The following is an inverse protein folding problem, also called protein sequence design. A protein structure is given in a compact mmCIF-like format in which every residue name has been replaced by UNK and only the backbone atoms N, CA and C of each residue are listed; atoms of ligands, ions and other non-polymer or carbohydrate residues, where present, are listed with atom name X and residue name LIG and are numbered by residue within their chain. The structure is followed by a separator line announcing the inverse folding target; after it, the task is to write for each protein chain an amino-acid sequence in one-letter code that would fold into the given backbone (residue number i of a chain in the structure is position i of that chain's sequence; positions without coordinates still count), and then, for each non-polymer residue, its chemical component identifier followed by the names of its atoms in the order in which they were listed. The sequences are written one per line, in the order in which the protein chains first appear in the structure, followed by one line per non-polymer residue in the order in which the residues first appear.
data_IF_114273542929
#
_entry.id   IF_114273542929
#
_cell.length_a   1.000
_cell.length_b   1.000
_cell.length_c   1.000
_cell.angle_alpha   90.00
_cell.angle_beta   90.00
_cell.angle_gamma   90.00
#
_symmetry.space_group_name_H-M   'P 1'
#
loop_
_entity.id
_entity.type
_entity.pdbx_description
1 polymer ?
#
# COMPACT_ATOMS: atom_id res chain seq x y z
N UNK A 1 -2.13 -19.40 16.62
CA UNK A 1 -1.34 -19.65 15.51
C UNK A 1 -2.20 -21.02 14.86
N UNK A 2 -2.99 -22.07 15.61
CA UNK A 2 -3.35 -22.83 14.90
C UNK A 2 -4.70 -22.72 14.31
N UNK A 3 -5.37 -21.79 14.93
CA UNK A 3 -6.83 -21.86 14.87
C UNK A 3 -6.89 -20.89 13.29
N UNK A 4 -5.60 -20.27 12.98
CA UNK A 4 -6.06 -19.39 11.56
C UNK A 4 -5.98 -20.04 10.62
N UNK A 5 -4.76 -21.48 10.88
CA UNK A 5 -4.77 -22.47 10.13
C UNK A 5 -5.81 -22.61 9.53
N UNK A 6 -6.09 -23.21 9.77
CA UNK A 6 -7.65 -24.12 9.43
C UNK A 6 -8.47 -23.45 9.37
N UNK A 7 -9.35 -21.82 9.09
CA UNK A 7 -9.90 -20.90 8.50
C UNK A 7 -9.25 -20.44 6.96
N UNK A 8 -7.41 -21.02 6.76
CA UNK A 8 -7.35 -20.75 5.53
C UNK A 8 -7.81 -22.24 4.71
N UNK A 9 -7.70 -23.06 5.25
CA UNK A 9 -7.81 -24.16 5.00
C UNK A 9 -9.40 -24.25 4.33
N UNK A 10 -10.15 -23.86 4.84
CA UNK A 10 -11.28 -23.86 4.34
C UNK A 10 -12.24 -22.74 3.39
N UNK A 11 -11.49 -21.72 3.55
CA UNK A 11 -11.29 -20.57 2.45
C UNK A 11 -10.70 -21.55 1.04
N UNK A 12 -9.37 -21.41 0.96
CA UNK A 12 -8.63 -22.18 -0.14
C UNK A 12 -9.31 -23.57 -0.71
N UNK A 13 -10.13 -24.28 0.31
CA UNK A 13 -10.66 -25.26 -0.60
C UNK A 13 -12.17 -24.75 -0.88
N UNK A 14 -12.71 -23.74 -0.26
CA UNK A 14 -13.89 -23.23 -1.30
C UNK A 14 -13.70 -22.20 -2.38
N UNK A 15 -12.73 -21.85 -2.61
CA UNK A 15 -12.16 -21.19 -3.56
C UNK A 15 -11.42 -22.00 -4.90
N UNK A 16 -10.87 -23.33 -4.06
CA UNK A 16 -10.78 -24.73 -5.77
C UNK A 16 -11.94 -25.30 -5.75
N UNK A 17 -12.89 -25.60 -5.45
CA UNK A 17 -14.38 -25.75 -5.72
C UNK A 17 -15.34 -24.92 -6.15
N UNK A 18 -14.86 -23.40 -6.75
CA UNK A 18 -15.16 -22.41 -7.37
C UNK A 18 -14.29 -22.35 -8.71
N UNK A 19 -13.30 -23.06 -8.72
CA UNK A 19 -12.25 -22.97 -9.83
C UNK A 19 -11.31 -21.74 -9.85
N UNK A 20 -11.13 -21.32 -8.77
CA UNK A 20 -10.14 -20.47 -8.30
C UNK A 20 -9.07 -21.18 -8.35
N UNK A 21 -8.00 -20.43 -8.89
CA UNK A 21 -6.38 -21.44 -8.69
C UNK A 21 -5.90 -20.28 -7.82
N UNK A 22 -6.62 -19.48 -7.04
CA UNK A 22 -5.57 -18.87 -6.10
C UNK A 22 -6.01 -17.27 -5.49
N UNK A 23 -6.30 -17.33 -4.12
CA UNK A 23 -6.70 -15.98 -3.38
C UNK A 23 -5.98 -15.13 -2.80
N UNK A 24 -5.44 -13.90 -3.29
CA UNK A 24 -4.07 -13.27 -2.80
C UNK A 24 -5.16 -11.70 -2.34
N UNK A 25 -5.12 -11.85 -0.73
CA UNK A 25 -4.97 -10.72 0.37
C UNK A 25 -4.35 -9.95 0.48
N UNK A 26 -4.67 -8.20 -0.11
CA UNK A 26 -3.65 -7.72 -0.25
C UNK A 26 -4.33 -5.89 0.95
N UNK A 27 -3.11 -6.07 2.10
CA UNK A 27 -3.42 -4.51 2.28
C UNK A 27 -3.06 -3.28 1.84
N UNK A 28 -4.04 -2.25 1.87
CA UNK A 28 -3.41 -0.93 0.65
C UNK A 28 -3.86 0.75 1.25
N UNK A 29 -2.94 1.31 1.30
CA UNK A 29 -3.90 2.49 2.10
C UNK A 29 -4.33 3.02 0.97
N UNK A 30 -4.26 2.88 -0.84
CA UNK A 30 -5.03 3.67 -1.37
C UNK A 30 -4.02 3.18 -3.07
N UNK A 31 -4.30 1.22 -3.19
CA UNK A 31 -3.33 1.09 -4.16
C UNK A 31 -4.97 0.58 -5.32
N UNK A 32 -5.97 1.49 -5.80
CA UNK A 32 -7.33 0.80 -6.16
C UNK A 32 -6.26 0.30 -8.01
N UNK A 33 -5.87 1.02 -8.45
CA UNK A 33 -5.05 0.93 -9.50
C UNK A 33 -4.77 0.17 -10.25
N UNK A 34 -3.90 -0.75 -9.14
CA UNK A 34 -2.96 -1.53 -9.56
C UNK A 34 -3.33 -3.01 -9.45
N UNK A 35 -4.75 -3.18 -8.48
CA UNK A 35 -5.78 -4.11 -8.33
C UNK A 35 -6.07 -4.42 -9.66
N UNK A 36 -7.02 -3.48 -10.91
CA UNK A 36 -7.15 -3.57 -11.80
C UNK A 36 -6.43 -4.34 -12.54
N UNK A 37 -4.85 -3.59 -12.72
CA UNK A 37 -3.91 -4.36 -13.98
C UNK A 37 -3.85 -5.64 -13.35
N UNK A 38 -3.66 -5.94 -11.73
CA UNK A 38 -3.40 -7.87 -11.83
C UNK A 38 -4.62 -8.35 -12.39
N UNK A 39 -6.09 -7.70 -11.91
CA UNK A 39 -6.75 -8.56 -12.29
C UNK A 39 -7.02 -9.09 -14.16
N UNK A 40 -6.51 -7.75 -14.95
CA UNK A 40 -6.67 -7.95 -16.26
C UNK A 40 -5.33 -9.04 -16.45
N UNK A 41 -4.23 -9.02 -15.94
CA UNK A 41 -3.54 -10.36 -15.96
C UNK A 41 -3.48 -11.69 -15.47
N UNK A 42 -4.17 -12.17 -14.15
CA UNK A 42 -4.22 -12.98 -13.90
C UNK A 42 -6.28 -12.85 -13.54
N UNK A 43 -7.11 -13.36 -14.60
CA UNK A 43 -8.77 -13.22 -14.52
C UNK A 43 -9.34 -14.36 -13.36
N UNK A 44 -8.07 -14.96 -13.52
CA UNK A 44 -8.78 -16.85 -12.84
C UNK A 44 -8.77 -16.31 -11.14
N UNK A 45 -7.93 -15.41 -10.73
CA UNK A 45 -7.46 -15.09 -9.50
C UNK A 45 -8.59 -14.25 -8.38
N UNK A 46 -8.80 -14.46 -7.53
CA UNK A 46 -9.60 -14.01 -6.45
C UNK A 46 -8.64 -12.63 -5.82
N UNK A 47 -8.90 -11.42 -5.70
CA UNK A 47 -7.92 -10.53 -5.14
C UNK A 47 -9.02 -10.02 -4.21
N UNK A 48 -9.07 -10.11 -2.78
CA UNK A 48 -8.80 -9.31 -1.85
C UNK A 48 -8.28 -8.30 -1.37
N UNK A 49 -8.89 -6.76 -0.97
CA UNK A 49 -8.33 -5.33 -0.39
C UNK A 49 -9.03 -5.58 0.39
N UNK A 50 -8.00 -5.49 1.50
CA UNK A 50 -8.21 -4.45 2.76
C UNK A 50 -7.34 -3.03 3.17
N UNK A 51 -8.66 -2.45 3.15
CA UNK A 51 -8.32 -0.60 3.39
C UNK A 51 -8.08 -0.43 4.86
N UNK A 52 -7.02 0.10 5.29
CA UNK A 52 -6.76 0.49 6.77
C UNK A 52 -5.52 1.63 6.95
N UNK A 53 -5.26 1.49 8.19
CA UNK A 53 -4.43 2.41 8.78
C UNK A 53 -3.02 1.61 8.76
N UNK A 54 -1.80 1.54 8.05
CA UNK A 54 -0.31 0.82 8.10
C UNK A 54 -0.42 0.26 9.41
N UNK A 55 -0.58 0.36 10.51
CA UNK A 55 -0.07 -0.22 11.79
C UNK A 55 -1.49 -1.45 11.74
N UNK A 56 -2.35 -1.54 10.98
CA UNK A 56 -3.68 -2.00 10.91
C UNK A 56 -3.05 -3.15 10.38
N UNK A 57 -3.41 -2.91 9.07
CA UNK A 57 -3.10 -3.71 8.21
C UNK A 57 -1.55 -4.57 8.61
N UNK A 58 -0.34 -4.07 8.45
CA UNK A 58 0.64 -4.70 9.34
C UNK A 58 0.48 -6.08 10.74
N UNK A 59 -0.41 -5.50 11.39
CA UNK A 59 -1.07 -6.72 12.43
C UNK A 59 -1.89 -7.42 11.80
N UNK A 60 -2.58 -7.61 10.89
CA UNK A 60 -3.66 -8.28 10.07
C UNK A 60 -2.34 -9.06 9.39
N UNK A 61 -0.94 -8.62 8.84
CA UNK A 61 -0.23 -9.64 7.89
C UNK A 61 0.47 -10.87 8.98
N UNK A 62 0.96 -9.54 10.36
CA UNK A 62 1.76 -10.53 11.38
C UNK A 62 0.99 -11.93 12.05
N UNK A 63 -0.71 -11.68 12.27
CA UNK A 63 -1.50 -12.42 12.11
C UNK A 63 -1.95 -13.60 10.91
N UNK A 64 -1.54 -13.01 9.81
CA UNK A 64 -1.65 -13.85 8.43
C UNK A 64 -3.03 -13.80 8.17
N UNK A 65 -3.80 -12.88 7.86
CA UNK A 65 -4.61 -12.55 7.61
C UNK A 65 -4.73 -11.88 6.30
N UNK A 66 -3.64 -11.48 5.99
CA UNK A 66 -3.28 -10.84 4.62
C UNK A 66 -1.84 -11.33 4.41
N UNK A 67 -1.74 -11.49 2.84
CA UNK A 67 -0.80 -12.43 2.46
C UNK A 67 0.64 -10.87 2.48
N UNK A 68 -0.32 -10.05 1.97
CA UNK A 68 1.04 -8.96 1.71
C UNK A 68 0.31 -7.29 2.15
N UNK A 69 1.26 -6.67 2.18
CA UNK A 69 1.01 -4.99 2.26
C UNK A 69 1.89 -4.15 1.79
N UNK A 70 0.71 -3.40 0.90
CA UNK A 70 1.90 -2.22 -0.24
C UNK A 70 1.43 -1.07 0.54
N UNK A 71 2.49 0.01 1.03
CA UNK A 71 2.54 1.13 1.92
C UNK A 71 3.63 1.93 1.80
N UNK A 72 3.90 3.46 1.92
CA UNK A 72 4.86 3.72 2.16
C UNK A 72 5.78 3.49 3.40
N UNK A 73 6.88 3.42 3.02
CA UNK A 73 7.71 3.08 3.94
C UNK A 73 8.10 4.22 4.99
N UNK A 74 7.18 4.78 6.22
CA UNK A 74 7.57 5.81 6.93
C UNK A 74 8.63 6.29 7.73
N UNK A 75 9.07 6.90 8.20
CA UNK A 75 10.19 6.74 9.41
C UNK A 75 9.32 5.67 10.74
N UNK A 76 7.80 6.22 10.82
CA UNK A 76 7.63 5.94 12.27
C UNK A 76 7.64 4.22 12.35
N UNK A 77 7.06 3.55 11.10
CA UNK A 77 7.04 2.30 10.42
C UNK A 77 8.73 1.39 10.67
N UNK A 78 9.70 2.56 10.19
CA UNK A 78 11.09 2.44 10.24
C UNK A 78 11.70 1.86 11.64
N UNK A 79 11.23 2.62 12.83
CA UNK A 79 11.64 2.58 14.10
C UNK A 79 10.42 1.93 14.76
N UNK A 80 9.68 1.10 14.76
CA UNK A 80 8.94 0.07 15.30
C UNK A 80 9.41 -1.13 15.15
N UNK A 81 9.66 -1.49 16.08
CA UNK A 81 10.04 -2.80 17.00
C UNK A 81 9.18 -3.85 15.65
N UNK A 82 8.12 -3.87 15.22
CA UNK A 82 7.46 -4.77 14.19
C UNK A 82 8.14 -4.96 13.00
N UNK A 83 8.79 -3.66 12.81
CA UNK A 83 9.77 -3.73 11.07
C UNK A 83 10.77 -4.69 11.29
N UNK A 84 11.15 -5.40 12.25
CA UNK A 84 12.10 -6.53 12.57
C UNK A 84 11.58 -7.74 12.59
N UNK A 85 10.05 -7.67 12.24
CA UNK A 85 9.36 -9.02 11.94
C UNK A 85 8.77 -9.11 10.22
N UNK A 86 9.22 -7.92 9.50
CA UNK A 86 9.07 -7.92 8.11
C UNK A 86 10.03 -8.11 7.15
N UNK A 87 9.90 -8.53 5.83
CA UNK A 87 10.72 -8.76 5.36
C UNK A 87 10.12 -7.41 4.13
N UNK A 88 10.53 -6.02 4.35
CA UNK A 88 10.44 -4.91 3.51
C UNK A 88 10.89 -5.16 1.90
N UNK A 89 10.09 -4.83 1.17
CA UNK A 89 10.45 -4.96 -0.52
C UNK A 89 10.34 -3.43 -1.04
N UNK A 90 11.47 -2.78 -1.93
CA UNK A 90 11.53 -1.52 -2.06
C UNK A 90 11.23 -1.50 -3.58
N UNK A 91 9.44 -1.41 -3.94
CA UNK A 91 8.66 -1.57 -4.97
C UNK A 91 9.47 -0.13 -5.94
N UNK A 92 9.23 1.11 -6.25
CA UNK A 92 9.03 2.49 -5.87
C UNK A 92 9.54 3.21 -5.36
N UNK A 93 10.79 4.45 -5.42
CA UNK A 93 10.85 5.62 -4.95
C UNK A 93 9.88 6.38 -5.34
N UNK A 94 9.06 7.02 -4.28
CA UNK A 94 8.33 8.24 -4.27
C UNK A 94 9.31 9.83 -4.65
N UNK A 95 8.47 10.33 -4.93
CA UNK A 95 9.18 11.87 -5.19
C UNK A 95 8.45 12.69 -5.11
N UNK A 96 8.37 13.73 -3.99
CA UNK A 96 7.78 14.53 -3.32
C UNK A 96 7.68 15.82 -4.52
N UNK A 97 6.59 16.20 -4.78
CA UNK A 97 5.91 16.88 -6.28
C UNK A 97 5.44 18.14 -5.46
N UNK A 98 6.03 19.36 -5.68
CA UNK A 98 5.08 20.76 -5.46
C UNK A 98 4.10 20.59 -6.44
N UNK A 99 2.67 21.23 -6.17
CA UNK A 99 1.52 20.92 -6.75
C UNK A 99 1.45 22.59 -6.61
N UNK A 100 1.39 23.63 -7.78
CA UNK A 100 0.65 24.72 -7.39
C UNK A 100 0.13 25.53 -8.41
N UNK A 101 -0.93 26.34 -8.50
CA UNK A 101 -1.84 26.59 -9.25
C UNK A 101 -1.60 27.35 -10.03
N UNK A 102 -1.12 27.39 -11.86
CA UNK A 102 -1.39 27.57 -12.86
C UNK A 102 -1.18 29.25 -12.95
N UNK A 103 -1.87 29.94 -12.25
CA UNK A 103 -1.96 31.41 -11.94
C UNK A 103 -1.01 31.92 -11.11
N UNK A 104 0.59 31.11 -10.85
CA UNK A 104 2.07 30.88 -10.14
C UNK A 104 2.99 30.88 -10.95
N UNK A 105 2.80 32.41 -12.22
CA UNK A 105 3.71 31.98 -13.08
C UNK A 105 5.02 31.94 -12.62
N UNK A 106 5.27 32.48 -11.63
CA UNK A 106 6.81 32.80 -10.81
C UNK A 106 7.67 30.61 -10.75
N UNK A 107 6.65 29.91 -10.50
CA UNK A 107 6.91 28.73 -10.40
C UNK A 107 6.79 27.36 -11.41
N UNK A 108 6.25 28.06 -12.40
CA UNK A 108 6.36 27.25 -13.70
C UNK A 108 7.45 26.82 -14.20
N UNK A 109 7.84 25.62 -14.42
CA UNK A 109 9.15 24.95 -15.35
C UNK A 109 10.53 25.86 -15.10
N UNK A 110 10.98 25.79 -13.38
CA UNK A 110 11.88 26.29 -12.92
C UNK A 110 12.21 25.28 -11.96
N UNK A 111 13.31 24.83 -11.64
CA UNK A 111 14.09 24.09 -11.30
C UNK A 111 14.40 24.86 -9.23
N UNK A 112 12.89 24.27 -9.02
CA UNK A 112 12.92 25.11 -7.34
C UNK A 112 13.73 24.32 -6.26
N UNK A 113 14.35 25.62 -5.82
CA UNK A 113 15.12 24.83 -4.27
C UNK A 113 14.40 24.98 -3.29
N UNK A 114 14.84 24.68 -1.83
CA UNK A 114 14.22 25.08 -0.79
C UNK A 114 13.79 26.31 -0.49
N UNK A 115 14.85 27.10 -0.45
CA UNK A 115 14.97 28.61 -0.09
C UNK A 115 13.78 29.27 -1.03
N UNK A 116 13.25 28.88 -2.56
CA UNK A 116 12.16 29.40 -3.13
C UNK A 116 10.88 28.87 -2.30
N UNK A 117 10.78 27.68 -1.76
CA UNK A 117 9.86 27.33 -1.48
C UNK A 117 9.49 28.05 -0.04
N UNK A 118 10.25 28.18 0.87
CA UNK A 118 10.12 28.88 2.29
C UNK A 118 8.90 30.33 2.35
N UNK A 119 8.92 30.85 1.26
CA UNK A 119 8.22 31.86 1.00
C UNK A 119 6.52 31.58 0.60
N UNK A 120 6.19 30.66 0.24
CA UNK A 120 5.32 29.95 -0.31
C UNK A 120 4.33 29.91 0.94
N UNK A 121 2.85 29.89 0.72
CA UNK A 121 1.78 30.15 1.44
C UNK A 121 1.65 28.48 1.10
N UNK A 122 1.80 27.68 1.67
CA UNK A 122 1.58 26.00 1.79
C UNK A 122 0.62 25.59 2.15
N UNK A 123 -0.77 24.97 2.11
CA UNK A 123 -1.28 24.33 2.52
C UNK A 123 -0.92 22.42 3.08
N UNK A 124 -1.54 22.54 4.01
CA UNK A 124 -0.87 21.19 4.30
C UNK A 124 -2.28 19.85 4.78
N UNK A 125 -2.18 19.08 4.58
CA UNK A 125 -3.29 18.26 4.89
C UNK A 125 -3.08 17.82 6.74
N UNK A 126 -4.45 17.89 7.34
CA UNK A 126 -4.81 18.22 8.52
C UNK A 126 -3.76 16.55 9.64
#
# INVERSE_FOLDING_TARGET
MVLNEIGRAIEEIDALQRGVTAVLRVGAPSVTAAVVELRERLPDAVVQLIEGRVQELIHCLLQGELDYVFGAVTPELITSDMFALLKPVVLLKDELCVLASTSNQGMVGRQLKWADLQAAQWVVPP
#
